data_IF_125096058170
#
_entry.id   IF_125096058170
#
_cell.length_a   1.000
_cell.length_b   1.000
_cell.length_c   1.000
_cell.angle_alpha   90.00
_cell.angle_beta   90.00
_cell.angle_gamma   90.00
#
_symmetry.space_group_name_H-M   'P 1'
#
loop_
_entity.id
_entity.type
_entity.pdbx_description
1 polymer ?
#
# COMPACT_ATOMS: atom_id res chain seq x y z
N UNK A 1 6.58 9.48 -5.84
CA UNK A 1 4.87 9.26 -4.67
C UNK A 1 4.82 7.39 -5.48
N UNK A 2 3.84 7.31 -4.76
CA UNK A 2 3.43 5.49 -5.01
C UNK A 2 3.09 4.77 -4.34
N UNK A 3 1.96 3.70 -4.92
CA UNK A 3 1.37 3.50 -3.66
C UNK A 3 0.96 1.72 -3.74
N UNK A 4 0.97 0.98 -2.49
CA UNK A 4 -0.01 -0.52 -2.57
C UNK A 4 -0.04 -0.86 -1.45
N UNK A 5 -0.90 -1.85 -1.45
CA UNK A 5 -1.39 -2.42 0.22
C UNK A 5 -1.05 -4.00 0.61
N UNK A 6 -1.38 -4.23 1.53
CA UNK A 6 -2.03 -5.85 2.25
C UNK A 6 -2.38 -5.61 4.03
N UNK A 7 -3.36 -6.52 4.02
CA UNK A 7 -4.13 -6.36 5.40
C UNK A 7 -3.24 -7.05 6.58
N UNK A 8 -3.17 -6.83 7.91
CA UNK A 8 -2.34 -7.53 8.76
C UNK A 8 -3.37 -8.51 9.67
N UNK A 9 -2.89 -9.47 9.86
CA UNK A 9 -3.73 -10.35 10.87
C UNK A 9 -2.74 -10.56 12.41
N UNK A 10 -3.25 -10.35 13.35
CA UNK A 10 -2.48 -10.08 14.82
C UNK A 10 -2.90 -11.67 15.13
N UNK A 11 -2.01 -11.91 16.41
CA UNK A 11 -1.75 -13.11 17.37
C UNK A 11 -0.63 -12.72 18.65
N UNK A 12 -1.18 -12.72 19.97
CA UNK A 12 -0.47 -12.52 20.97
C UNK A 12 -0.05 -13.58 21.54
N UNK A 13 1.05 -13.36 22.78
CA UNK A 13 1.36 -13.76 23.67
C UNK A 13 2.80 -14.70 23.69
N UNK A 14 3.75 -13.93 24.58
CA UNK A 14 4.52 -14.60 25.54
C UNK A 14 5.27 -16.07 26.24
N UNK A 15 6.04 -16.61 26.02
CA UNK A 15 6.77 -17.32 27.24
C UNK A 15 7.92 -17.30 27.09
N UNK A 16 9.32 -16.67 27.41
CA UNK A 16 10.62 -17.51 27.73
C UNK A 16 10.79 -18.98 28.69
N UNK A 17 11.73 -19.74 28.01
CA UNK A 17 13.18 -19.72 29.14
C UNK A 17 14.21 -19.66 27.74
N UNK A 18 15.53 -19.34 28.83
CA UNK A 18 16.48 -18.95 28.71
C UNK A 18 17.29 -20.19 27.98
N UNK A 19 18.18 -20.18 27.16
CA UNK A 19 19.05 -21.87 27.06
C UNK A 19 19.66 -21.34 25.33
N UNK A 20 20.62 -21.24 24.91
CA UNK A 20 21.87 -21.26 24.13
C UNK A 20 21.61 -21.05 22.79
N UNK A 21 22.38 -20.43 22.14
CA UNK A 21 22.61 -20.36 20.54
C UNK A 21 21.79 -19.48 19.73
N UNK A 22 22.52 -18.28 19.39
CA UNK A 22 21.64 -17.22 18.38
C UNK A 22 21.45 -17.68 17.48
N UNK A 23 20.89 -18.50 16.73
CA UNK A 23 20.18 -18.67 15.30
C UNK A 23 19.07 -17.74 15.66
N UNK A 24 19.39 -16.60 14.93
CA UNK A 24 18.96 -15.19 14.77
C UNK A 24 17.40 -15.40 14.28
N UNK A 25 16.21 -15.61 15.29
CA UNK A 25 15.04 -15.79 15.05
C UNK A 25 14.44 -14.70 14.45
N UNK A 26 14.22 -14.64 12.86
CA UNK A 26 13.32 -13.78 12.21
C UNK A 26 12.23 -13.46 12.88
N UNK A 27 12.19 -12.60 12.98
CA UNK A 27 10.90 -11.92 13.62
C UNK A 27 9.70 -11.35 12.83
N UNK A 28 8.67 -11.46 12.84
CA UNK A 28 7.73 -10.59 11.85
C UNK A 28 8.09 -9.16 12.05
N UNK A 29 8.47 -8.50 12.95
CA UNK A 29 9.13 -6.93 12.97
C UNK A 29 10.42 -6.67 12.03
N UNK A 30 10.91 -8.03 11.65
CA UNK A 30 12.19 -7.55 10.61
C UNK A 30 11.81 -7.05 9.18
N UNK A 31 10.84 -7.49 8.79
CA UNK A 31 9.92 -7.21 7.52
C UNK A 31 9.44 -5.76 7.41
N UNK A 32 8.97 -5.37 8.53
CA UNK A 32 8.61 -3.96 8.88
C UNK A 32 9.90 -2.81 8.66
N UNK A 33 11.17 -3.40 8.76
CA UNK A 33 12.63 -2.62 9.00
C UNK A 33 12.93 -3.14 7.49
N UNK A 34 12.64 -4.28 6.76
CA UNK A 34 12.69 -4.04 5.26
C UNK A 34 12.65 -3.27 4.38
N UNK A 35 11.14 -2.38 4.59
CA UNK A 35 10.62 -1.30 3.90
C UNK A 35 11.60 -0.30 4.54
N UNK A 36 11.81 -0.13 5.73
CA UNK A 36 12.39 1.35 6.24
C UNK A 36 14.23 1.37 5.98
N UNK A 37 14.93 0.04 5.81
CA UNK A 37 15.96 0.01 5.36
C UNK A 37 16.41 -0.16 4.14
N UNK A 38 15.31 0.18 3.26
CA UNK A 38 15.22 0.43 1.65
C UNK A 38 15.18 2.07 1.34
N UNK A 39 14.93 2.91 2.55
CA UNK A 39 14.90 4.11 2.42
C UNK A 39 13.22 4.94 2.23
N UNK A 40 12.30 3.99 2.22
CA UNK A 40 11.55 4.39 2.19
C UNK A 40 10.34 4.61 3.39
N UNK A 41 9.58 5.92 3.38
CA UNK A 41 9.13 6.54 4.06
C UNK A 41 7.38 5.98 3.73
N UNK A 42 6.73 5.49 4.60
CA UNK A 42 4.71 5.44 4.49
C UNK A 42 4.90 6.77 5.40
N UNK A 43 4.41 7.35 4.29
CA UNK A 43 3.47 9.38 4.76
C UNK A 43 2.26 8.48 5.36
N UNK A 44 1.04 8.37 4.80
CA UNK A 44 -0.03 8.43 5.13
C UNK A 44 -0.50 6.63 4.28
N UNK A 45 -1.67 6.58 5.41
CA UNK A 45 -2.94 5.81 5.16
C UNK A 45 -3.97 5.89 5.21
N UNK A 46 -4.82 5.74 4.18
CA UNK A 46 -6.46 6.03 3.94
C UNK A 46 -7.45 4.59 3.56
N UNK A 47 -8.31 4.41 4.26
CA UNK A 47 -9.57 3.83 3.86
C UNK A 47 -10.43 4.88 3.61
N UNK A 48 -10.97 3.85 2.01
CA UNK A 48 -12.04 4.71 1.70
C UNK A 48 -13.15 3.93 0.57
N UNK A 49 -14.22 4.33 1.31
CA UNK A 49 -14.99 3.56 0.14
C UNK A 49 -15.72 4.60 -1.46
N UNK A 50 -14.99 3.75 -2.39
CA UNK A 50 -14.97 4.68 -3.91
C UNK A 50 -15.58 3.57 -4.93
N UNK A 51 -16.01 5.24 -5.34
CA UNK A 51 -17.53 4.49 -6.61
C UNK A 51 -16.42 4.39 -8.17
N UNK A 52 -17.42 3.86 -8.58
CA UNK A 52 -16.88 3.48 -9.95
C UNK A 52 -16.52 4.76 -10.90
N UNK A 53 -17.21 6.05 -10.30
CA UNK A 53 -17.31 6.66 -10.98
C UNK A 53 -15.62 7.86 -10.69
N UNK A 54 -15.45 7.48 -9.57
CA UNK A 54 -14.53 8.12 -8.78
C UNK A 54 -13.15 7.19 -9.38
N UNK A 55 -13.18 6.07 -9.64
CA UNK A 55 -12.19 5.16 -9.68
C UNK A 55 -11.70 5.55 -10.89
N UNK A 56 -12.88 5.76 -12.27
CA UNK A 56 -12.16 6.23 -13.17
C UNK A 56 -11.47 7.35 -13.50
N UNK A 57 -11.89 8.38 -12.13
CA UNK A 57 -10.88 9.85 -12.25
C UNK A 57 -9.65 9.65 -11.57
N UNK A 58 -9.30 8.84 -10.76
CA UNK A 58 -8.19 7.66 -10.35
C UNK A 58 -7.16 7.46 -10.60
N UNK A 59 -8.10 6.37 -11.63
CA UNK A 59 -6.87 4.80 -12.23
C UNK A 59 -7.59 5.37 -13.83
N UNK A 60 -8.23 6.62 -14.09
CA UNK A 60 -8.01 6.77 -15.76
C UNK A 60 -8.19 5.65 -16.58
N UNK A 61 -7.32 5.55 -17.43
CA UNK A 61 -7.38 3.90 -18.48
C UNK A 61 -7.68 2.51 -18.02
N UNK A 62 -6.78 2.45 -16.30
CA UNK A 62 -6.84 1.31 -15.70
C UNK A 62 -7.77 1.13 -15.13
N UNK A 63 -8.73 2.27 -14.66
CA UNK A 63 -10.16 1.91 -13.99
C UNK A 63 -10.89 0.60 -14.26
N UNK A 64 -10.88 0.31 -15.34
CA UNK A 64 -11.98 -0.94 -15.45
C UNK A 64 -11.72 -2.11 -15.41
N UNK A 65 -10.27 -2.36 -14.82
CA UNK A 65 -9.59 -3.33 -14.48
C UNK A 65 -10.21 -3.78 -12.63
N UNK A 66 -10.46 -2.47 -12.34
CA UNK A 66 -10.50 -2.22 -10.46
C UNK A 66 -11.96 -2.24 -10.67
N UNK A 67 -12.97 -1.94 -11.32
CA UNK A 67 -14.35 -1.72 -11.25
C UNK A 67 -14.68 -2.75 -10.59
N UNK A 68 -14.85 -4.33 -10.60
CA UNK A 68 -15.16 -5.16 -9.69
C UNK A 68 -14.50 -5.46 -8.82
N UNK A 69 -13.65 -4.74 -8.57
CA UNK A 69 -13.14 -4.50 -6.75
C UNK A 69 -13.79 -3.74 -5.61
N UNK A 70 -14.01 -2.72 -6.32
CA UNK A 70 -14.74 -1.92 -5.58
C UNK A 70 -16.11 -2.55 -5.08
N UNK A 71 -16.97 -3.16 -5.49
CA UNK A 71 -18.03 -3.57 -5.38
C UNK A 71 -17.88 -4.07 -3.68
N UNK A 72 -16.75 -5.35 -3.84
CA UNK A 72 -15.96 -6.34 -2.94
C UNK A 72 -15.86 -5.36 -1.36
N UNK A 73 -15.55 -4.38 -1.24
CA UNK A 73 -15.55 -3.26 0.04
C UNK A 73 -14.76 -2.12 0.03
N UNK A 74 -14.35 -1.38 1.28
CA UNK A 74 -13.69 -0.18 1.17
C UNK A 74 -12.25 -0.81 0.51
N UNK A 75 -11.63 0.51 -0.12
CA UNK A 75 -9.92 0.16 -1.07
C UNK A 75 -9.47 1.14 0.42
N UNK A 76 -8.01 0.38 0.04
CA UNK A 76 -7.36 1.46 0.99
C UNK A 76 -6.40 1.84 0.01
N UNK A 77 -5.73 3.19 0.78
CA UNK A 77 -4.32 3.68 0.14
C UNK A 77 -3.24 4.15 1.06
N UNK A 78 -1.98 3.80 0.44
CA UNK A 78 -1.08 3.75 1.04
C UNK A 78 0.02 4.67 0.33
N UNK A 79 0.71 5.86 0.93
CA UNK A 79 1.36 6.65 0.27
C UNK A 79 3.23 6.68 0.64
N UNK A 80 3.73 6.32 -0.01
CA UNK A 80 4.77 6.04 0.13
C UNK A 80 6.48 6.68 -0.49
N UNK A 81 6.86 7.47 -0.04
CA UNK A 81 7.96 8.57 -0.41
C UNK A 81 9.49 7.94 -0.24
N UNK A 82 10.17 8.80 -1.25
CA UNK A 82 11.82 8.36 -1.05
C UNK A 82 11.75 8.18 -2.58
N UNK A 83 13.46 8.06 -2.55
CA UNK A 83 14.00 8.26 -4.23
C UNK A 83 13.94 6.66 -4.81
N UNK A 84 13.61 6.32 -5.90
CA UNK A 84 12.85 5.48 -6.71
C UNK A 84 12.00 4.88 -6.34
N UNK A 85 11.10 5.16 -4.72
CA UNK A 85 10.16 4.76 -4.48
C UNK A 85 9.12 3.78 -5.81
N UNK A 86 8.73 4.81 -6.95
CA UNK A 86 7.56 3.80 -7.83
C UNK A 86 8.02 2.74 -8.24
N UNK A 87 9.81 2.47 -8.86
CA UNK A 87 9.79 1.42 -9.08
C UNK A 87 10.25 0.44 -8.43
N UNK A 88 10.69 0.82 -7.15
CA UNK A 88 10.64 -0.19 -6.36
C UNK A 88 9.57 -1.03 -5.42
N UNK A 89 8.86 0.11 -5.32
CA UNK A 89 7.11 -0.19 -4.86
C UNK A 89 6.61 -1.29 -6.04
N UNK A 90 6.92 -1.41 -7.49
CA UNK A 90 6.28 -2.09 -8.37
C UNK A 90 6.94 -3.05 -8.72
N UNK A 91 8.07 -3.49 -8.11
CA UNK A 91 8.67 -4.46 -8.02
C UNK A 91 8.58 -5.42 -6.84
N UNK A 92 8.51 -4.99 -5.51
CA UNK A 92 7.82 -5.17 -4.22
C UNK A 92 6.28 -5.88 -4.63
N UNK A 93 5.72 -5.16 -4.98
CA UNK A 93 4.63 -5.38 -5.63
C UNK A 93 4.05 -6.25 -6.39
N UNK A 94 4.81 -6.83 -7.36
CA UNK A 94 4.85 -7.64 -8.40
C UNK A 94 5.06 -9.00 -7.72
N UNK A 95 6.08 -9.16 -6.93
CA UNK A 95 6.72 -10.35 -6.06
C UNK A 95 5.54 -10.70 -5.07
N UNK A 96 5.23 -9.65 -4.35
CA UNK A 96 4.35 -9.93 -3.06
C UNK A 96 2.92 -10.52 -3.87
N UNK A 97 2.09 -9.49 -3.97
CA UNK A 97 0.77 -9.65 -4.71
C UNK A 97 0.75 -9.97 -5.99
N UNK A 98 1.83 -10.67 -6.74
CA UNK A 98 1.70 -10.97 -8.13
C UNK A 98 -0.09 -12.01 -8.56
N UNK A 99 -0.57 -12.14 -7.63
CA UNK A 99 -1.72 -12.77 -7.96
C UNK A 99 -3.10 -11.84 -7.33
N UNK A 100 -2.20 -10.62 -6.64
CA UNK A 100 -3.56 -9.69 -6.57
C UNK A 100 -3.67 -8.46 -7.05
N UNK A 101 -4.83 -7.88 -7.86
CA UNK A 101 -4.83 -6.79 -8.32
C UNK A 101 -4.73 -5.71 -7.54
N UNK A 102 -3.75 -4.83 -7.86
CA UNK A 102 -3.38 -3.89 -7.13
C UNK A 102 -2.99 -2.76 -7.95
N UNK A 103 -2.98 -1.50 -7.63
CA UNK A 103 -2.82 -0.16 -8.50
C UNK A 103 -2.02 0.00 -7.76
N UNK A 104 -0.40 0.42 -8.99
CA UNK A 104 0.65 1.26 -8.66
C UNK A 104 1.03 2.27 -9.46
N UNK A 105 1.41 3.63 -8.93
CA UNK A 105 2.29 4.45 -9.95
C UNK A 105 3.41 4.06 -10.62
N UNK A 106 2.75 4.37 -11.79
CA UNK A 106 3.55 4.16 -12.97
C UNK A 106 5.16 5.09 -13.36
N UNK A 107 4.86 6.38 -12.96
CA UNK A 107 6.18 6.93 -12.88
C UNK A 107 6.11 7.89 -12.07
N UNK A 108 6.83 8.60 -11.72
CA UNK A 108 7.11 9.96 -10.34
C UNK A 108 6.74 11.01 -10.75
N UNK A 109 6.36 11.56 -12.20
CA UNK A 109 5.55 12.29 -12.47
C UNK A 109 4.33 12.47 -12.72
N UNK A 110 3.91 11.43 -13.00
CA UNK A 110 2.22 10.83 -12.75
C UNK A 110 1.72 10.89 -11.27
N UNK A 111 2.47 9.93 -10.36
CA UNK A 111 2.70 9.85 -9.47
C UNK A 111 2.18 11.23 -8.20
N UNK A 112 2.34 11.92 -8.14
CA UNK A 112 2.03 13.08 -7.16
C UNK A 112 0.47 13.63 -7.95
N UNK A 113 0.25 13.33 -9.00
CA UNK A 113 -1.13 13.38 -9.48
C UNK A 113 -1.65 12.05 -9.49
N UNK A 114 -1.47 10.92 -8.93
CA UNK A 114 -2.33 10.18 -8.99
C UNK A 114 -2.41 10.40 -7.34
N UNK A 115 -1.44 10.64 -6.21
CA UNK A 115 -1.65 11.19 -4.99
C UNK A 115 -3.05 11.91 -4.75
N UNK A 116 -2.78 13.30 -5.68
CA UNK A 116 -3.46 14.82 -4.94
C UNK A 116 -5.04 13.61 -5.58
N UNK A 117 -5.16 13.39 -6.92
CA UNK A 117 -6.35 12.95 -7.24
C UNK A 117 -7.47 12.17 -6.51
N UNK A 118 -6.72 11.27 -5.51
CA UNK A 118 -7.17 10.39 -4.56
C UNK A 118 -7.92 11.02 -3.81
N UNK A 119 -6.72 12.50 -2.64
CA UNK A 119 -6.95 12.83 -1.61
C UNK A 119 -8.20 13.62 -1.97
N UNK A 120 -8.16 14.35 -3.09
CA UNK A 120 -9.12 15.45 -3.54
C UNK A 120 -10.41 14.45 -3.43
N UNK A 121 -10.68 13.40 -3.59
CA UNK A 121 -11.96 12.32 -4.17
C UNK A 121 -12.40 12.44 -2.02
N UNK A 122 -10.80 11.92 -1.41
CA UNK A 122 -10.93 10.92 -0.24
C UNK A 122 -11.19 12.38 0.85
N UNK A 123 -10.86 13.39 0.79
CA UNK A 123 -11.35 14.46 1.50
C UNK A 123 -12.37 14.97 1.24
N UNK A 124 -13.26 14.85 -0.27
CA UNK A 124 -14.74 15.37 -0.72
C UNK A 124 -16.03 14.01 0.61
N UNK A 125 -15.67 13.04 0.67
CA UNK A 125 -16.37 12.16 1.09
C UNK A 125 -16.34 12.08 2.39
N UNK A 126 -14.93 13.05 3.29
CA UNK A 126 -15.02 12.46 4.88
C UNK A 126 -15.18 14.43 4.97
N UNK A 127 -15.94 15.16 4.42
CA UNK A 127 -16.51 16.33 4.77
C UNK A 127 -17.64 16.44 5.43
N UNK A 128 -17.71 16.31 6.88
CA UNK A 128 -18.81 16.54 7.99
C UNK A 128 -19.91 17.39 6.70
#
# INVERSE_FOLDING_TARGET
MGCCFSKRRNSEKESQPEGEEERRKQYSWDQREKMIHAGFFLIQTKEVSMKPEDAQRVFQEKAPEFLNLLNKGPIIALEFNGDGVVEECQIVVNKIFGETKTFVSENRETASRDVENFYNFADIQMGI
#
